data_IF_153968586357
#
_entry.id   IF_153968586357
#
_cell.length_a   1.000
_cell.length_b   1.000
_cell.length_c   1.000
_cell.angle_alpha   90.00
_cell.angle_beta   90.00
_cell.angle_gamma   90.00
#
_symmetry.space_group_name_H-M   'P 1'
#
loop_
_entity.id
_entity.type
_entity.pdbx_description
1 polymer ?
#
# COMPACT_ATOMS: atom_id res chain seq x y z
N UNK A 1 1.41 -11.00 -18.95
CA UNK A 1 2.14 -10.21 -17.78
C UNK A 1 1.42 -10.88 -16.42
N UNK A 2 2.95 -11.03 -15.66
CA UNK A 2 2.23 -12.21 -14.18
C UNK A 2 1.53 -11.24 -13.18
N UNK A 3 1.93 -9.85 -13.20
CA UNK A 3 1.20 -8.52 -12.15
C UNK A 3 1.91 -7.38 -12.97
N UNK A 4 1.46 -6.48 -11.84
CA UNK A 4 1.61 -4.96 -13.18
C UNK A 4 1.49 -4.09 -11.46
N UNK A 5 2.30 -3.05 -11.27
CA UNK A 5 2.22 -2.00 -10.15
C UNK A 5 2.68 -0.24 -11.02
N UNK A 6 1.30 0.29 -11.08
CA UNK A 6 0.79 1.36 -11.43
C UNK A 6 1.79 1.22 -13.08
N UNK A 7 2.70 2.18 -13.61
CA UNK A 7 3.58 1.78 -14.27
C UNK A 7 4.88 0.67 -14.73
N UNK A 8 4.76 -0.37 -13.91
CA UNK A 8 5.71 -1.14 -13.82
C UNK A 8 5.08 -2.86 -13.72
N UNK A 9 5.47 -2.91 -15.10
CA UNK A 9 5.22 -4.46 -15.64
C UNK A 9 6.08 -5.56 -15.32
N UNK A 10 5.43 -6.29 -14.67
CA UNK A 10 6.40 -7.58 -14.41
C UNK A 10 6.18 -8.59 -15.23
N UNK A 11 6.75 -9.09 -16.05
CA UNK A 11 6.34 -10.22 -17.37
C UNK A 11 7.50 -11.01 -17.56
N UNK A 12 7.36 -12.43 -18.02
CA UNK A 12 8.49 -13.13 -18.32
C UNK A 12 9.55 -12.75 -17.55
N UNK A 13 10.84 -12.77 -17.29
CA UNK A 13 11.69 -12.86 -16.49
C UNK A 13 11.94 -11.59 -15.75
N UNK A 14 11.07 -10.63 -15.83
CA UNK A 14 11.01 -9.60 -14.70
C UNK A 14 9.58 -9.70 -13.85
N UNK A 15 9.19 -11.36 -13.62
CA UNK A 15 8.60 -11.90 -12.28
C UNK A 15 9.21 -12.22 -11.03
N UNK A 16 8.05 -11.24 -10.38
CA UNK A 16 8.69 -11.70 -9.23
C UNK A 16 8.95 -13.10 -8.87
N UNK A 17 9.83 -12.99 -8.31
CA UNK A 17 10.14 -14.97 -7.86
C UNK A 17 9.56 -14.99 -6.45
N UNK A 18 9.21 -14.22 -5.74
CA UNK A 18 8.35 -14.41 -4.49
C UNK A 18 7.46 -13.54 -4.51
N UNK A 19 6.34 -13.57 -3.93
CA UNK A 19 4.96 -12.60 -2.98
C UNK A 19 4.85 -12.98 -1.75
N UNK A 20 4.97 -12.03 -0.97
CA UNK A 20 4.28 -12.33 0.40
C UNK A 20 3.58 -11.48 0.91
N UNK A 21 2.11 -11.96 1.28
CA UNK A 21 1.16 -10.87 1.63
C UNK A 21 1.01 -10.67 3.11
N UNK A 22 0.77 -10.02 3.93
CA UNK A 22 0.17 -9.60 5.14
C UNK A 22 -1.12 -8.75 5.37
N UNK A 23 -1.70 -9.57 5.84
CA UNK A 23 -3.08 -8.76 6.41
C UNK A 23 -3.81 -9.04 7.78
N UNK A 24 -4.26 -8.07 8.52
CA UNK A 24 -4.49 -8.12 9.80
C UNK A 24 -5.28 -7.05 10.15
N UNK A 25 -5.85 -7.76 11.62
CA UNK A 25 -7.27 -6.95 11.80
C UNK A 25 -6.61 -6.86 13.44
N UNK A 26 -7.46 -5.32 13.75
CA UNK A 26 -7.01 -5.45 15.29
C UNK A 26 -8.19 -5.46 16.22
N UNK A 27 -8.32 -6.09 17.22
CA UNK A 27 -8.66 -6.10 18.35
C UNK A 27 -8.37 -5.49 19.61
N UNK A 28 -9.41 -4.39 20.22
CA UNK A 28 -9.15 -4.20 21.79
C UNK A 28 -9.96 -5.04 22.86
N UNK A 29 -8.96 -5.67 23.89
CA UNK A 29 -9.62 -6.08 24.65
C UNK A 29 -10.19 -5.38 25.94
N UNK A 30 -11.13 -6.08 26.21
CA UNK A 30 -12.05 -5.50 27.53
C UNK A 30 -12.24 -6.50 28.71
N UNK A 31 -11.20 -5.84 29.86
CA UNK A 31 -11.36 -6.72 30.83
C UNK A 31 -12.44 -7.12 31.43
N UNK A 32 -12.55 -7.88 32.36
CA UNK A 32 -13.92 -8.62 32.55
C UNK A 32 -13.41 -9.52 34.01
N UNK A 33 -14.42 -8.68 35.47
CA UNK A 33 -14.00 -9.33 36.62
C UNK A 33 -14.30 -10.91 36.56
N UNK A 34 -13.61 -11.62 37.27
CA UNK A 34 -13.68 -13.15 37.36
C UNK A 34 -14.18 -13.77 36.22
N UNK A 35 -13.82 -13.45 34.92
CA UNK A 35 -13.86 -14.06 33.52
C UNK A 35 -12.86 -13.47 32.72
N UNK A 36 -12.66 -14.59 31.16
CA UNK A 36 -11.65 -13.85 30.58
C UNK A 36 -12.36 -12.73 29.75
N UNK A 37 -11.21 -12.07 29.48
CA UNK A 37 -11.41 -10.72 28.59
C UNK A 37 -12.26 -10.84 27.50
N UNK A 38 -13.12 -9.49 27.37
CA UNK A 38 -13.90 -9.68 26.30
C UNK A 38 -13.27 -9.17 25.03
N UNK A 39 -13.55 -9.43 23.36
CA UNK A 39 -12.59 -9.22 22.34
C UNK A 39 -13.95 -8.00 21.40
N UNK A 40 -13.12 -6.99 20.96
CA UNK A 40 -13.88 -6.13 20.09
C UNK A 40 -13.03 -6.01 18.81
N UNK A 41 -13.65 -6.00 17.86
CA UNK A 41 -12.73 -5.37 16.98
C UNK A 41 -12.29 -4.17 16.71
N UNK A 42 -11.43 -3.61 16.63
CA UNK A 42 -11.14 -1.89 16.61
C UNK A 42 -11.01 -1.87 15.07
N UNK A 43 -10.77 -2.47 13.98
CA UNK A 43 -10.12 -1.88 12.43
C UNK A 43 -9.24 -2.93 11.74
N UNK A 44 -9.43 -2.55 10.43
CA UNK A 44 -8.21 -3.24 9.84
C UNK A 44 -6.85 -2.64 9.22
N UNK A 45 -5.64 -3.20 10.01
CA UNK A 45 -4.40 -2.85 9.28
C UNK A 45 -4.03 -2.64 7.86
N UNK A 46 -3.40 -1.61 7.43
CA UNK A 46 -3.13 -1.04 6.28
C UNK A 46 -2.35 -2.94 5.59
N UNK A 47 -2.63 -3.04 4.75
CA UNK A 47 -2.14 -4.76 3.96
C UNK A 47 -0.41 -4.29 3.91
N UNK A 48 0.16 -5.32 4.19
CA UNK A 48 1.57 -5.15 3.36
C UNK A 48 2.01 -6.37 2.48
N UNK A 49 2.40 -5.76 1.74
CA UNK A 49 3.05 -6.92 0.07
C UNK A 49 4.36 -6.90 -0.17
N UNK A 50 5.19 -7.66 0.21
CA UNK A 50 6.70 -7.85 -0.34
C UNK A 50 6.48 -8.99 -1.71
N UNK A 51 7.24 -8.15 -2.72
CA UNK A 51 7.79 -8.62 -3.94
C UNK A 51 9.14 -8.89 -3.85
N UNK A 52 9.77 -10.07 -4.40
CA UNK A 52 11.36 -10.36 -4.53
C UNK A 52 11.23 -10.33 -6.20
N UNK A 53 12.09 -9.96 -6.75
CA UNK A 53 12.31 -9.20 -8.39
C UNK A 53 13.70 -9.82 -8.55
N UNK A 54 14.10 -10.61 -9.56
CA UNK A 54 15.62 -10.71 -9.69
C UNK A 54 15.57 -9.96 -11.45
N UNK A 55 16.48 -9.32 -11.43
CA UNK A 55 16.50 -8.39 -12.71
C UNK A 55 18.05 -9.00 -13.83
N UNK A 56 17.97 -9.28 -14.55
CA UNK A 56 19.61 -9.75 -15.29
C UNK A 56 19.45 -8.64 -16.08
N UNK A 57 20.66 -8.17 -16.69
CA UNK A 57 20.92 -8.21 -17.48
C UNK A 57 20.81 -8.27 -19.02
N UNK A 58 20.69 -9.31 -18.99
CA UNK A 58 20.72 -10.54 -20.32
C UNK A 58 19.65 -9.67 -20.90
N UNK A 59 18.82 -9.24 -19.99
CA UNK A 59 16.73 -9.08 -20.84
C UNK A 59 16.59 -7.53 -20.13
N UNK A 60 17.32 -7.01 -19.60
CA UNK A 60 16.67 -5.38 -18.94
C UNK A 60 18.02 -5.06 -18.45
N UNK A 61 17.89 -3.59 -18.34
CA UNK A 61 19.07 -2.91 -17.41
C UNK A 61 18.50 -2.73 -16.38
N UNK A 62 19.60 -3.68 -15.49
CA UNK A 62 18.72 -3.47 -13.75
C UNK A 62 18.81 -2.48 -12.90
N UNK A 63 19.95 -1.57 -13.81
CA UNK A 63 20.05 0.19 -12.86
C UNK A 63 18.72 0.86 -13.45
N UNK A 64 18.10 0.83 -15.12
CA UNK A 64 17.08 1.04 -14.72
C UNK A 64 16.13 1.00 -14.32
N UNK A 65 15.69 -0.47 -13.88
CA UNK A 65 14.30 -0.69 -13.32
C UNK A 65 14.56 -0.35 -11.84
N UNK A 66 15.73 -0.58 -11.09
CA UNK A 66 15.52 -0.06 -9.92
C UNK A 66 15.89 1.31 -9.71
N UNK A 67 16.03 2.43 -10.57
CA UNK A 67 16.05 3.85 -10.72
C UNK A 67 14.57 4.27 -10.96
N UNK A 68 13.96 3.11 -12.00
CA UNK A 68 12.26 3.78 -11.74
C UNK A 68 11.79 3.68 -10.63
N UNK A 69 11.92 2.42 -9.90
CA UNK A 69 11.52 1.93 -8.41
C UNK A 69 11.86 3.08 -7.76
N UNK A 70 12.68 3.63 -7.53
CA UNK A 70 13.24 4.64 -6.29
C UNK A 70 12.73 6.06 -6.44
N UNK A 71 12.27 6.11 -8.12
CA UNK A 71 11.89 7.40 -8.45
C UNK A 71 10.40 7.41 -8.23
N UNK A 72 9.57 6.49 -7.87
CA UNK A 72 8.04 6.25 -7.80
C UNK A 72 7.94 6.41 -6.28
N UNK A 73 9.29 5.57 -5.46
CA UNK A 73 9.08 5.10 -4.34
C UNK A 73 9.60 6.74 -3.57
N UNK A 74 9.82 7.76 -4.00
CA UNK A 74 10.82 9.50 -3.43
C UNK A 74 9.50 9.91 -3.67
N UNK A 75 8.68 9.92 -5.32
CA UNK A 75 7.67 10.72 -5.46
C UNK A 75 6.38 10.68 -4.74
N UNK A 76 6.54 9.27 -3.74
CA UNK A 76 5.41 9.20 -2.79
C UNK A 76 3.94 8.76 -3.59
N UNK A 77 4.35 7.99 -4.95
CA UNK A 77 3.27 7.51 -6.09
C UNK A 77 2.35 6.68 -5.04
N UNK A 78 1.12 6.39 -5.15
CA UNK A 78 -0.01 5.66 -4.78
C UNK A 78 0.27 4.48 -6.31
N UNK A 79 0.21 3.18 -6.21
CA UNK A 79 0.47 2.77 -7.11
C UNK A 79 -0.95 1.34 -7.07
N UNK A 80 -1.91 1.15 -8.12
CA UNK A 80 -2.68 0.09 -8.34
C UNK A 80 -1.62 -1.09 -8.73
N UNK A 81 -2.00 -2.16 -7.60
CA UNK A 81 -1.57 -3.28 -8.08
C UNK A 81 -2.44 -4.63 -8.75
N UNK A 82 -1.96 -4.91 -9.47
CA UNK A 82 -2.93 -5.84 -11.00
C UNK A 82 -2.39 -7.02 -10.95
N UNK A 83 -2.66 -8.08 -10.44
CA UNK A 83 -2.56 -9.37 -10.85
C UNK A 83 -2.46 -9.76 -12.50
N UNK A 84 -1.76 -10.38 -12.74
CA UNK A 84 -1.50 -11.27 -14.10
C UNK A 84 -3.45 -11.56 -14.74
N UNK A 85 -3.85 -12.13 -13.77
CA UNK A 85 -6.06 -12.32 -14.14
C UNK A 85 -6.01 -10.87 -14.88
N UNK A 86 -5.66 -9.82 -14.27
CA UNK A 86 -6.63 -8.56 -14.22
C UNK A 86 -7.33 -8.23 -13.40
N UNK A 87 -6.94 -8.75 -11.75
CA UNK A 87 -7.61 -8.69 -10.69
C UNK A 87 -6.88 -7.19 -10.04
N UNK A 88 -7.60 -6.14 -10.04
CA UNK A 88 -6.87 -5.32 -8.97
C UNK A 88 -6.91 -5.57 -7.31
N UNK A 89 -6.09 -5.87 -7.09
CA UNK A 89 -5.83 -6.31 -5.07
C UNK A 89 -6.11 -5.01 -4.41
N UNK A 90 -5.63 -3.68 -4.80
CA UNK A 90 -5.28 -2.51 -4.27
C UNK A 90 -4.64 -1.52 -4.61
N UNK A 91 -4.41 0.18 -3.83
CA UNK A 91 -3.24 0.49 -4.12
C UNK A 91 -2.56 0.82 -2.95
N UNK A 92 -1.35 0.98 -3.36
CA UNK A 92 0.06 0.31 -2.67
C UNK A 92 1.33 1.64 -2.59
N UNK A 93 1.71 1.93 -1.81
CA UNK A 93 2.64 3.18 -1.76
C UNK A 93 4.52 1.89 -1.90
N UNK A 94 5.20 2.26 -2.12
CA UNK A 94 6.35 1.77 -1.87
C UNK A 94 7.17 2.28 -0.44
N UNK A 95 7.21 1.51 0.07
CA UNK A 95 7.96 2.06 1.62
C UNK A 95 9.25 1.76 1.50
N UNK A 96 9.49 0.70 0.80
CA UNK A 96 11.07 0.15 1.27
C UNK A 96 11.53 -0.44 -0.17
N UNK A 97 12.66 -0.62 -0.56
CA UNK A 97 13.62 -0.79 -1.09
C UNK A 97 15.14 -1.82 -0.78
N UNK A 98 14.78 -3.00 -0.57
CA UNK A 98 15.97 -3.37 -0.89
C UNK A 98 16.66 -4.41 -1.83
N UNK A 99 17.44 -3.81 -2.07
CA UNK A 99 18.62 -4.15 -3.18
C UNK A 99 20.38 -5.02 -2.82
N UNK A 100 19.89 -5.97 -3.42
CA UNK A 100 21.21 -6.92 -3.51
C UNK A 100 22.10 -7.06 -4.50
N UNK A 101 22.74 -6.55 -5.13
CA UNK A 101 23.73 -6.69 -6.41
C UNK A 101 24.11 -8.01 -6.20
N UNK A 102 24.21 -9.53 -6.96
CA UNK A 102 24.40 -10.54 -6.50
C UNK A 102 25.45 -10.98 -7.81
N UNK A 103 25.93 -10.64 -8.76
CA UNK A 103 27.03 -10.48 -9.76
C UNK A 103 27.10 -9.44 -10.02
N UNK A 104 28.68 -8.62 -10.36
CA UNK A 104 29.02 -7.46 -10.87
C UNK A 104 30.04 -7.70 -11.80
N UNK A 105 29.84 -7.47 -13.30
CA UNK A 105 31.09 -7.33 -14.07
C UNK A 105 32.31 -6.40 -13.40
N UNK A 106 33.86 -6.87 -13.98
CA UNK A 106 34.83 -6.03 -13.89
C UNK A 106 34.79 -4.62 -13.74
N UNK A 107 34.00 -4.02 -14.59
CA UNK A 107 33.84 -3.04 -14.97
C UNK A 107 33.12 -1.61 -13.68
N UNK A 108 32.05 -2.88 -13.22
CA UNK A 108 31.56 -2.10 -12.10
C UNK A 108 29.80 -2.37 -12.89
N UNK A 109 29.50 -3.11 -13.65
CA UNK A 109 28.39 -3.28 -13.79
C UNK A 109 27.81 -4.27 -13.58
N UNK A 110 26.33 -4.41 -13.39
CA UNK A 110 25.74 -5.15 -12.61
C UNK A 110 24.79 -6.16 -13.51
N UNK A 111 25.32 -6.66 -13.40
CA UNK A 111 24.66 -8.00 -14.01
C UNK A 111 23.22 -9.29 -13.43
N UNK A 112 23.20 -8.99 -12.15
CA UNK A 112 22.21 -9.72 -11.43
C UNK A 112 22.12 -8.30 -10.39
N UNK A 113 20.51 -8.85 -10.23
CA UNK A 113 20.12 -7.84 -8.94
C UNK A 113 19.05 -8.36 -9.01
N UNK A 114 19.01 -8.80 -7.25
CA UNK A 114 17.46 -8.81 -6.38
C UNK A 114 16.93 -7.80 -6.10
N UNK A 115 15.79 -7.40 -6.11
CA UNK A 115 15.49 -6.20 -5.19
C UNK A 115 13.69 -6.92 -4.45
N UNK A 116 13.99 -6.72 -3.23
CA UNK A 116 12.44 -6.95 -2.81
C UNK A 116 12.26 -5.03 -2.88
N UNK A 117 10.77 -5.47 -2.93
CA UNK A 117 9.83 -4.36 -2.73
C UNK A 117 9.12 -4.48 -1.41
N UNK A 118 9.29 -3.37 -0.98
CA UNK A 118 8.14 -3.59 -0.16
C UNK A 118 6.71 -2.39 0.05
N UNK A 119 5.63 -2.63 -0.07
CA UNK A 119 4.17 -1.84 -0.44
C UNK A 119 3.68 -1.96 1.07
N UNK A 120 3.11 -0.65 1.24
CA UNK A 120 1.98 -0.59 2.23
C UNK A 120 0.81 -0.40 1.86
N UNK A 121 -0.04 -0.77 2.05
CA UNK A 121 -1.61 -0.76 1.30
C UNK A 121 -1.92 1.32 1.89
N UNK A 122 -2.68 1.58 0.37
CA UNK A 122 -3.33 3.04 0.25
C UNK A 122 -4.39 2.78 0.25
N UNK A 123 -5.51 3.00 1.43
CA UNK A 123 -6.86 3.10 1.27
C UNK A 123 -7.26 3.94 0.62
N UNK A 124 -7.05 5.02 0.30
CA UNK A 124 -7.08 6.22 -0.74
C UNK A 124 -7.87 7.43 0.17
N UNK A 125 -8.48 8.83 -0.02
CA UNK A 125 -8.61 9.40 -0.10
C UNK A 125 -10.39 9.33 -0.22
N UNK A 126 -10.87 8.83 -0.66
CA UNK A 126 -12.28 8.35 -1.14
C UNK A 126 -13.23 7.69 -0.16
N UNK A 127 -12.58 7.17 0.56
CA UNK A 127 -12.64 6.32 1.38
C UNK A 127 -12.75 7.05 2.92
N UNK A 128 -12.03 8.22 2.85
CA UNK A 128 -12.05 9.22 4.54
C UNK A 128 -13.38 10.26 3.75
N UNK A 129 -13.33 10.41 2.99
CA UNK A 129 -14.24 11.91 2.64
C UNK A 129 -15.60 10.99 3.18
N UNK A 130 -16.07 10.24 2.71
CA UNK A 130 -17.59 9.94 2.98
C UNK A 130 -17.46 10.54 4.87
N UNK A 131 -16.41 9.69 5.17
CA UNK A 131 -17.13 9.82 6.75
C UNK A 131 -16.91 11.41 7.05
N UNK A 132 -16.61 11.90 6.76
CA UNK A 132 -15.92 13.47 7.33
C UNK A 132 -17.41 14.10 6.76
N UNK A 133 -17.78 14.04 5.75
CA UNK A 133 -19.38 14.22 4.78
C UNK A 133 -20.04 14.14 6.27
N UNK A 134 -20.24 12.95 6.63
CA UNK A 134 -21.44 12.90 7.16
C UNK A 134 -21.33 13.74 8.20
N UNK A 135 -20.20 13.79 9.44
CA UNK A 135 -20.07 14.32 10.31
C UNK A 135 -20.73 15.98 9.99
N UNK A 136 -19.85 16.48 9.05
CA UNK A 136 -20.31 18.09 9.25
C UNK A 136 -21.51 18.06 8.82
N UNK A 137 -22.16 17.24 7.85
CA UNK A 137 -23.03 18.23 7.97
C UNK A 137 -24.50 18.27 8.84
N UNK A 138 -23.92 17.17 9.80
CA UNK A 138 -25.00 17.55 10.45
C UNK A 138 -24.66 18.69 10.82
N UNK A 139 -24.26 19.14 11.52
CA UNK A 139 -24.64 20.10 11.83
C UNK A 139 -25.17 20.71 11.90
N UNK A 140 -25.51 21.00 11.78
CA UNK A 140 -25.98 21.69 12.05
C UNK A 140 -26.50 22.12 12.31
N UNK A 141 -26.60 22.22 12.09
CA UNK A 141 -26.63 22.64 12.30
C UNK A 141 -28.36 22.79 12.63
N UNK A 142 -28.32 22.91 12.68
CA UNK A 142 -28.69 23.17 13.23
C UNK A 142 -29.54 23.47 13.92
N UNK A 143 -29.44 23.51 14.24
CA UNK A 143 -29.50 24.49 14.79
C UNK A 143 -30.34 25.67 15.28
N UNK A 144 -30.03 25.58 14.93
CA UNK A 144 -30.25 26.82 15.03
C UNK A 144 -31.65 27.50 15.81
N UNK A 145 -32.04 27.97 15.73
CA UNK A 145 -32.14 28.65 15.64
C UNK A 145 -32.63 29.00 16.72
N UNK A 146 -32.75 29.37 16.86
CA UNK A 146 -33.14 29.99 17.38
C UNK A 146 -34.61 30.97 17.94
N UNK A 147 -34.90 31.15 18.08
CA UNK A 147 -35.81 31.92 18.45
C UNK A 147 -36.05 33.08 18.41
N UNK A 148 -36.33 33.25 18.41
CA UNK A 148 -36.72 34.75 18.27
C UNK A 148 -36.80 34.94 19.46
N UNK A 149 -36.90 35.43 19.87
CA UNK A 149 -37.80 36.03 21.34
C UNK A 149 -39.39 36.83 21.01
N UNK A 150 -39.35 37.08 21.60
CA UNK A 150 -40.76 37.78 21.11
C UNK A 150 -41.34 38.71 21.89
N UNK A 151 -41.08 39.31 21.70
CA UNK A 151 -41.27 40.52 21.86
C UNK A 151 -42.19 40.81 22.67
N UNK A 152 -42.15 41.00 22.96
CA UNK A 152 -43.40 41.92 23.43
C UNK A 152 -43.97 42.86 23.25
#
# INVERSE_FOLDING_TARGET
MFAQLGDHIFQGLKTPVSTSEADAVKYGQIPRVNDKDAIQPTGAELRELSLTITYSSEFCDPQAEIYALKASMHAFEVLPYITGDGRIVGKFVITSLDIANQQCAADGWVELATVTVNLLESPGEAEAAPTGRALSSQKPTAVAPVPSPPTP
#
